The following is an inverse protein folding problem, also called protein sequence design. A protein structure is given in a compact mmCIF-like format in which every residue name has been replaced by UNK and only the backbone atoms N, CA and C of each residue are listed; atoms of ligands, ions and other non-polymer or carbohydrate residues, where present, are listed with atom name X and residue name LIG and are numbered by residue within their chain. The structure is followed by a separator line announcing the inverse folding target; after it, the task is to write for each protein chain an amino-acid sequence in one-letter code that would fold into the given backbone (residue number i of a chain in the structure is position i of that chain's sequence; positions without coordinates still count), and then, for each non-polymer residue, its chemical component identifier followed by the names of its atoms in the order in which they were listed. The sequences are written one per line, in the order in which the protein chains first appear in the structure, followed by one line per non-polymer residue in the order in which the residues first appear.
data_IF_180839489379
#
_entry.id   IF_180839489379
#
_cell.length_a   1.000
_cell.length_b   1.000
_cell.length_c   1.000
_cell.angle_alpha   90.00
_cell.angle_beta   90.00
_cell.angle_gamma   90.00
#
_symmetry.space_group_name_H-M   'P 1'
#
loop_
_entity.id
_entity.type
_entity.pdbx_description
1 polymer ?
#
# COMPACT_ATOMS: atom_id res chain seq x y z
N UNK A 1 -11.76 11.56 -9.30
CA UNK A 1 -10.91 11.24 -8.49
C UNK A 1 -10.12 12.04 -7.57
N UNK A 2 -10.29 11.63 -6.08
CA UNK A 2 -9.19 12.49 -5.30
C UNK A 2 -7.58 12.66 -5.99
N UNK A 3 -7.35 13.95 -5.73
CA UNK A 3 -6.00 14.35 -6.35
C UNK A 3 -4.82 13.56 -5.29
N UNK A 4 -4.67 12.59 -5.34
CA UNK A 4 -3.68 11.87 -4.44
C UNK A 4 -2.39 11.73 -5.47
N UNK A 5 -1.57 12.58 -4.95
CA UNK A 5 -0.07 12.91 -5.50
C UNK A 5 1.04 11.79 -4.60
N UNK A 6 1.36 10.96 -5.48
CA UNK A 6 2.02 9.83 -4.76
C UNK A 6 3.33 10.11 -4.39
N UNK A 7 3.34 9.82 -3.12
CA UNK A 7 4.84 11.07 -2.39
C UNK A 7 6.02 10.06 -2.51
N UNK A 8 6.23 9.40 -3.50
CA UNK A 8 7.21 8.23 -3.43
C UNK A 8 7.20 7.02 -2.72
N UNK A 9 8.21 6.25 -2.34
CA UNK A 9 8.70 5.48 -1.24
C UNK A 9 7.50 5.79 -0.16
N UNK A 10 7.75 6.58 0.65
CA UNK A 10 7.24 7.11 2.16
C UNK A 10 5.82 6.75 1.98
N UNK A 11 5.05 7.13 0.71
CA UNK A 11 3.66 6.58 0.62
C UNK A 11 3.21 5.35 0.54
N UNK A 12 4.36 4.29 -0.04
CA UNK A 12 3.87 3.20 -0.01
C UNK A 12 4.45 2.42 1.31
N UNK A 13 5.42 2.75 1.98
CA UNK A 13 5.82 2.63 3.50
C UNK A 13 4.71 2.52 4.22
N UNK A 14 3.68 3.64 3.92
CA UNK A 14 3.15 3.94 5.20
C UNK A 14 1.91 3.14 5.29
N UNK A 15 1.29 2.85 3.51
CA UNK A 15 0.50 1.49 3.27
C UNK A 15 1.08 0.10 4.09
N UNK A 16 2.11 -0.25 3.37
CA UNK A 16 2.51 -1.39 4.14
C UNK A 16 2.08 -1.59 5.47
N UNK A 17 2.78 -0.39 6.57
CA UNK A 17 2.34 -0.43 7.85
C UNK A 17 0.83 -0.16 8.27
N UNK A 18 0.08 0.30 7.45
CA UNK A 18 -1.43 0.04 7.51
C UNK A 18 -1.84 -1.17 7.48
N UNK A 19 -1.41 -2.02 6.25
CA UNK A 19 -1.84 -3.33 5.95
C UNK A 19 -1.16 -4.43 7.00
N UNK A 20 -0.12 -4.29 7.55
CA UNK A 20 0.67 -4.76 8.38
C UNK A 20 -0.22 -4.97 9.62
N UNK A 21 -0.99 -3.25 10.20
CA UNK A 21 -1.58 -3.48 11.32
C UNK A 21 -3.36 -4.02 11.20
N UNK A 22 -3.68 -4.62 9.80
CA UNK A 22 -4.62 -4.84 9.76
C UNK A 22 -4.82 -6.72 10.01
N UNK A 23 -3.53 -7.28 9.21
CA UNK A 23 -3.31 -8.12 9.44
C UNK A 23 -3.59 -9.05 10.26
N UNK A 24 -2.69 -8.19 11.40
CA UNK A 24 -2.77 -8.47 13.00
C UNK A 24 -4.25 -8.81 13.52
N UNK A 25 -4.96 -8.03 12.94
CA UNK A 25 -6.53 -8.07 13.51
C UNK A 25 -7.20 -8.71 12.95
N UNK A 26 -6.49 -9.77 11.84
CA UNK A 26 -7.90 -10.29 10.74
C UNK A 26 -8.03 -11.78 11.47
N UNK A 27 -9.30 -12.11 11.21
CA UNK A 27 -9.65 -13.94 11.78
C UNK A 27 -10.12 -14.30 10.82
N UNK A 28 -10.46 -13.91 9.48
CA UNK A 28 -10.50 -14.33 8.65
C UNK A 28 -9.69 -15.22 7.55
N UNK A 29 -9.35 -15.85 7.11
CA UNK A 29 -8.11 -16.65 6.10
C UNK A 29 -8.23 -16.02 4.94
N UNK A 30 -8.86 -16.04 4.08
CA UNK A 30 -9.15 -14.93 3.08
C UNK A 30 -9.05 -13.57 2.96
N UNK A 31 -8.96 -13.19 3.93
CA UNK A 31 -8.81 -11.35 3.95
C UNK A 31 -7.41 -11.91 4.51
N UNK A 32 -6.91 -12.08 5.45
CA UNK A 32 -5.29 -12.57 5.63
C UNK A 32 -4.63 -12.39 4.10
N UNK A 33 -5.00 -13.37 3.31
CA UNK A 33 -4.25 -13.80 2.57
C UNK A 33 -4.46 -12.61 1.02
N UNK A 34 -5.36 -11.88 1.35
CA UNK A 34 -5.91 -10.30 0.53
C UNK A 34 -5.26 -9.64 0.70
N UNK A 35 -4.57 -9.34 2.08
CA UNK A 35 -3.31 -8.83 2.85
C UNK A 35 -2.02 -9.11 2.45
N UNK A 36 -1.73 -10.28 2.48
CA UNK A 36 -0.69 -10.67 2.47
C UNK A 36 -0.16 -10.12 0.80
N UNK A 37 -0.86 -10.45 -0.11
CA UNK A 37 -0.80 -10.53 -1.71
C UNK A 37 -0.53 -9.14 -1.54
N UNK A 38 -1.54 -7.84 -0.82
CA UNK A 38 -1.41 -6.64 -1.24
C UNK A 38 0.02 -6.05 -0.08
N UNK A 39 0.58 -6.67 0.78
CA UNK A 39 1.88 -6.00 1.22
C UNK A 39 3.30 -6.93 0.23
N UNK A 40 2.86 -7.71 -0.23
CA UNK A 40 3.94 -7.96 -1.50
C UNK A 40 3.97 -7.64 -2.45
N UNK A 41 2.42 -6.87 -3.32
CA UNK A 41 2.82 -6.06 -3.82
C UNK A 41 3.40 -4.98 -3.71
N UNK A 42 3.32 -4.20 -2.29
CA UNK A 42 3.76 -2.92 -1.86
C UNK A 42 5.09 -2.81 -1.75
N UNK A 43 5.65 -4.08 -1.28
CA UNK A 43 7.23 -4.42 -0.62
C UNK A 43 7.94 -4.17 -2.33
N UNK A 44 7.27 -4.99 -3.20
CA UNK A 44 7.69 -4.52 -4.41
C UNK A 44 7.65 -3.75 -5.33
N UNK A 45 6.94 -2.56 -5.07
CA UNK A 45 6.64 -1.63 -5.64
C UNK A 45 7.92 -0.30 -4.97
N UNK A 46 7.82 -0.53 -3.66
CA UNK A 46 8.60 0.22 -2.84
C UNK A 46 9.75 0.11 -2.66
N UNK A 47 10.61 -1.40 -3.36
CA UNK A 47 12.26 -1.54 -3.56
C UNK A 47 12.30 -0.67 -5.29
N UNK A 48 11.44 -0.49 -6.12
CA UNK A 48 11.37 0.23 -7.12
C UNK A 48 11.45 1.36 -6.63
N UNK A 49 10.36 1.90 -5.71
CA UNK A 49 10.66 3.77 -5.81
C UNK A 49 11.84 4.10 -4.28
N UNK A 50 12.42 2.88 -3.93
CA UNK A 50 13.68 3.21 -3.08
C UNK A 50 15.08 3.09 -4.50
N UNK A 51 15.05 2.64 -4.91
CA UNK A 51 16.20 2.25 -6.38
C UNK A 51 16.19 3.73 -6.77
N UNK A 52 15.18 4.34 -7.31
CA UNK A 52 14.93 4.83 -8.57
C UNK A 52 13.73 5.99 -8.00
N UNK A 53 14.71 7.53 -7.56
CA UNK A 53 13.33 8.50 -6.79
C UNK A 53 12.17 9.11 -7.98
N UNK A 54 12.55 8.60 -9.32
CA UNK A 54 11.79 9.26 -10.30
C UNK A 54 10.65 7.69 -11.00
N UNK A 55 10.49 6.86 -10.23
CA UNK A 55 9.96 6.01 -10.19
C UNK A 55 8.52 6.23 -10.07
N UNK A 56 7.57 5.59 -10.97
CA UNK A 56 6.32 6.31 -11.02
C UNK A 56 5.40 4.55 -11.22
N UNK A 57 4.91 3.96 -10.06
CA UNK A 57 4.21 3.16 -9.81
C UNK A 57 2.91 3.33 -11.09
N UNK A 58 2.43 2.29 -11.23
CA UNK A 58 1.12 1.79 -12.44
C UNK A 58 -0.21 2.93 -11.87
N UNK A 59 -0.56 3.54 -12.45
CA UNK A 59 -2.06 3.97 -11.92
C UNK A 59 -2.89 3.51 -11.33
N UNK A 60 -3.17 1.98 -11.79
CA UNK A 60 -3.77 1.33 -10.99
C UNK A 60 -3.51 0.77 -9.64
N UNK A 61 -2.40 0.73 -9.37
CA UNK A 61 -1.60 0.49 -8.21
C UNK A 61 -1.78 1.86 -7.29
N UNK A 62 -1.60 2.96 -8.10
CA UNK A 62 -1.81 4.00 -7.20
C UNK A 62 -3.39 4.78 -6.81
N UNK A 63 -4.16 3.76 -7.61
CA UNK A 63 -5.63 3.90 -6.92
C UNK A 63 -5.48 3.14 -5.79
N UNK A 64 -4.97 1.86 -5.42
CA UNK A 64 -4.95 1.04 -4.51
C UNK A 64 -4.62 1.37 -3.54
N UNK A 65 -3.75 2.15 -3.47
CA UNK A 65 -2.43 2.83 -3.06
C UNK A 65 -3.14 3.79 -1.79
N UNK A 66 -4.19 4.65 -2.56
CA UNK A 66 -4.87 5.62 -2.00
C UNK A 66 -5.84 5.31 -1.02
N UNK A 67 -6.69 3.89 -1.69
CA UNK A 67 -7.44 3.30 -0.60
C UNK A 67 -6.83 2.52 0.32
N UNK A 68 -5.68 2.06 0.32
CA UNK A 68 -5.05 1.10 1.46
C UNK A 68 -4.72 2.50 2.58
N UNK A 69 -4.17 3.73 2.37
CA UNK A 69 -3.81 5.05 2.95
C UNK A 69 -5.06 5.36 3.75
N UNK A 70 -6.15 5.36 3.08
CA UNK A 70 -7.72 5.77 3.38
C UNK A 70 -8.04 4.95 4.82
N UNK A 71 -7.88 3.69 4.74
CA UNK A 71 -7.72 2.70 5.85
C UNK A 71 -7.30 3.57 6.65
N UNK A 72 -5.89 3.68 6.86
CA UNK A 72 -5.12 3.98 7.86
C UNK A 72 -6.05 5.26 8.88
N UNK A 73 -6.47 6.70 7.40
CA UNK A 73 -7.41 7.64 8.46
C UNK A 73 -8.68 7.15 9.41
N UNK A 74 -8.97 6.25 8.78
CA UNK A 74 -10.21 5.34 9.62
C UNK A 74 -10.83 4.99 10.99
N UNK A 75 -9.24 5.40 11.40
CA UNK A 75 -9.04 4.17 12.63
C UNK A 75 -9.29 5.54 13.88
#
# INVERSE_FOLDING_TARGET
MKDYAFAGAESINRAIGILVALDQVQVNAMDELAIDSAIDECEQEYEKAVADPSYVPSKDFIVRLDNYLALGDRR
#
